data_IF_039571537504
#
_entry.id   IF_039571537504
#
_cell.length_a   1.000
_cell.length_b   1.000
_cell.length_c   1.000
_cell.angle_alpha   90.00
_cell.angle_beta   90.00
_cell.angle_gamma   90.00
#
_symmetry.space_group_name_H-M   'P 1'
#
loop_
_entity.id
_entity.type
_entity.pdbx_description
1 polymer ?
#
# COMPACT_ATOMS: atom_id res chain seq x y z
N UNK A 1 -5.58 -20.52 -10.80
CA UNK A 1 -6.68 -18.85 -11.06
C UNK A 1 -6.38 -18.40 -9.67
N UNK A 2 -6.29 -18.67 -8.72
CA UNK A 2 -6.69 -18.24 -7.31
C UNK A 2 -5.38 -17.10 -7.50
N UNK A 3 -3.88 -18.32 -7.68
CA UNK A 3 -2.71 -17.62 -7.45
C UNK A 3 -3.01 -16.12 -8.07
N UNK A 4 -3.47 -16.58 -9.67
CA UNK A 4 -2.96 -15.33 -10.78
C UNK A 4 -3.80 -14.28 -10.20
N UNK A 5 -5.24 -14.38 -9.42
CA UNK A 5 -5.86 -13.14 -8.57
C UNK A 5 -5.32 -12.04 -7.54
N UNK A 6 -4.52 -13.08 -7.02
CA UNK A 6 -3.34 -12.17 -5.50
C UNK A 6 -2.57 -11.39 -6.88
N UNK A 7 -1.63 -11.99 -7.45
CA UNK A 7 -0.77 -11.65 -8.30
C UNK A 7 -1.34 -10.32 -9.10
N UNK A 8 -2.88 -10.42 -9.18
CA UNK A 8 -3.21 -9.02 -10.32
C UNK A 8 -3.37 -8.01 -9.16
N UNK A 9 -4.07 -8.31 -7.89
CA UNK A 9 -4.01 -7.84 -6.94
C UNK A 9 -3.10 -6.92 -6.64
N UNK A 10 -1.75 -7.73 -6.61
CA UNK A 10 -0.31 -6.83 -6.33
C UNK A 10 0.35 -6.37 -6.92
N UNK A 11 -0.14 -6.61 -8.40
CA UNK A 11 0.88 -5.60 -8.96
C UNK A 11 0.04 -4.71 -9.36
N UNK A 12 -1.05 -4.72 -8.96
CA UNK A 12 -1.91 -3.05 -9.07
C UNK A 12 -1.52 -2.37 -7.97
N UNK A 13 -1.76 -2.66 -6.78
CA UNK A 13 -1.01 -2.67 -4.92
C UNK A 13 0.58 -2.00 -5.15
N UNK A 14 1.16 -3.05 -5.89
CA UNK A 14 2.52 -2.30 -5.25
C UNK A 14 2.86 -1.45 -6.01
N UNK A 15 1.93 -0.43 -6.62
CA UNK A 15 2.34 0.99 -7.22
C UNK A 15 2.72 1.78 -5.80
N UNK A 16 2.53 1.63 -4.48
CA UNK A 16 2.62 2.23 -3.44
C UNK A 16 4.04 2.37 -3.44
N UNK A 17 4.90 1.46 -3.68
CA UNK A 17 6.32 1.57 -3.35
C UNK A 17 6.57 2.47 -4.19
N UNK A 18 6.27 2.58 -6.04
CA UNK A 18 7.16 3.46 -6.53
C UNK A 18 6.33 5.01 -6.01
N UNK A 19 5.18 5.28 -5.57
CA UNK A 19 5.27 6.37 -4.80
C UNK A 19 5.60 6.81 -3.36
N UNK A 20 5.90 5.68 -2.49
CA UNK A 20 6.51 6.17 -1.40
C UNK A 20 7.94 6.71 -1.76
N UNK A 21 8.85 5.96 -2.60
CA UNK A 21 10.42 5.94 -3.20
C UNK A 21 10.43 7.86 -3.07
N UNK A 22 9.88 8.00 -3.88
CA UNK A 22 10.00 9.65 -4.12
C UNK A 22 9.18 10.73 -3.17
N UNK A 23 8.17 10.20 -2.40
CA UNK A 23 7.60 10.75 -1.49
C UNK A 23 8.75 11.92 -0.52
N UNK A 24 9.29 11.07 -0.06
CA UNK A 24 10.38 12.28 0.93
C UNK A 24 10.81 13.01 -0.04
N UNK A 25 11.40 13.67 -1.41
CA UNK A 25 11.99 14.73 -2.68
C UNK A 25 10.21 15.89 -2.17
N UNK A 26 8.96 14.96 -2.33
CA UNK A 26 7.97 15.95 -2.88
C UNK A 26 7.63 16.44 -1.12
N UNK A 27 7.50 16.15 0.11
CA UNK A 27 6.99 16.39 1.57
C UNK A 27 8.43 17.94 1.51
N UNK A 28 9.73 17.22 1.05
CA UNK A 28 10.45 18.02 1.61
C UNK A 28 10.25 19.63 0.82
N UNK A 29 10.11 19.26 -0.36
CA UNK A 29 9.34 20.80 -1.43
C UNK A 29 8.25 21.87 -0.92
N UNK A 30 8.12 20.98 0.05
CA UNK A 30 6.98 22.23 0.63
C UNK A 30 7.42 22.83 1.92
N UNK A 31 8.66 22.73 1.98
CA UNK A 31 9.26 23.72 2.65
C UNK A 31 10.21 24.48 2.35
N UNK A 32 10.41 25.95 3.21
CA UNK A 32 11.16 26.71 2.60
C UNK A 32 13.08 26.36 2.07
N UNK A 33 12.96 25.29 3.14
CA UNK A 33 14.72 24.60 2.34
C UNK A 33 14.57 23.58 3.15
N UNK A 34 15.42 22.54 2.02
CA UNK A 34 15.86 21.27 2.14
C UNK A 34 15.80 20.60 3.47
N UNK A 35 17.03 21.43 4.08
CA UNK A 35 17.23 20.91 5.77
C UNK A 35 16.23 20.80 6.68
N UNK A 36 15.51 21.84 6.37
CA UNK A 36 14.19 21.48 7.14
C UNK A 36 13.34 20.98 6.74
N UNK A 37 12.67 20.67 5.87
CA UNK A 37 12.17 19.42 5.16
C UNK A 37 12.42 17.98 5.28
N UNK A 38 13.97 18.24 5.58
CA UNK A 38 14.11 16.64 5.52
C UNK A 38 14.36 16.33 7.25
N UNK A 39 14.42 17.54 8.20
CA UNK A 39 14.21 17.06 9.31
C UNK A 39 12.99 16.64 9.83
N UNK A 40 11.78 17.29 9.20
CA UNK A 40 10.37 17.24 9.43
C UNK A 40 9.60 16.16 8.73
N UNK A 41 10.67 15.56 7.81
CA UNK A 41 10.28 14.00 7.08
C UNK A 41 10.66 13.59 8.04
N UNK A 42 12.21 13.26 8.77
CA UNK A 42 12.50 12.32 9.66
C UNK A 42 11.78 12.04 11.01
N UNK A 43 11.00 13.13 11.42
CA UNK A 43 9.95 13.45 12.13
C UNK A 43 8.80 12.61 11.79
N UNK A 44 8.18 12.63 11.05
CA UNK A 44 7.23 12.39 10.43
C UNK A 44 7.20 10.99 9.87
N UNK A 45 8.32 10.24 9.45
CA UNK A 45 8.39 8.92 9.41
C UNK A 45 8.82 7.68 10.19
N UNK A 46 9.68 9.23 11.51
CA UNK A 46 9.04 8.08 12.82
C UNK A 46 8.32 7.87 13.49
N UNK A 47 7.51 8.81 13.43
CA UNK A 47 5.87 8.62 14.20
C UNK A 47 5.21 7.55 13.27
N UNK A 48 5.38 7.53 12.24
CA UNK A 48 4.59 6.53 10.86
C UNK A 48 5.08 5.29 11.78
N UNK A 49 6.38 5.13 11.90
CA UNK A 49 6.78 3.69 12.26
C UNK A 49 5.99 3.46 13.06
N UNK A 50 6.37 4.19 14.47
CA UNK A 50 5.74 4.35 15.68
C UNK A 50 3.97 3.69 15.67
N UNK A 51 3.38 4.07 14.70
CA UNK A 51 1.87 3.88 14.24
C UNK A 51 1.74 2.78 13.68
N UNK A 52 2.74 2.44 12.74
CA UNK A 52 2.98 1.25 12.09
C UNK A 52 3.26 0.15 12.50
N UNK A 53 3.64 -0.23 14.02
CA UNK A 53 3.65 -1.19 15.26
C UNK A 53 2.81 -1.25 15.87
N UNK A 54 2.33 -0.04 16.26
CA UNK A 54 0.88 -0.28 17.32
C UNK A 54 -0.28 -0.67 16.27
N UNK A 55 -0.11 -0.24 14.40
CA UNK A 55 -0.99 -1.04 13.90
C UNK A 55 -1.07 -2.35 13.87
N UNK A 56 0.64 -3.03 14.17
CA UNK A 56 0.51 -4.86 13.78
C UNK A 56 0.02 -5.56 14.82
N UNK A 57 -0.16 -4.64 16.01
CA UNK A 57 -1.10 -5.64 17.43
C UNK A 57 -2.54 -5.11 17.21
N UNK A 58 -3.15 -4.06 16.35
CA UNK A 58 -3.75 -3.99 16.33
C UNK A 58 -5.01 -5.16 14.67
N UNK A 59 -4.00 -5.18 13.79
CA UNK A 59 -4.44 -5.44 12.46
C UNK A 59 -4.55 -7.01 12.47
N UNK A 60 -4.56 -8.11 13.15
CA UNK A 60 -5.11 -9.27 13.21
C UNK A 60 -6.42 -9.50 14.01
N UNK A 61 -6.55 -8.29 14.63
CA UNK A 61 -8.47 -8.38 15.01
C UNK A 61 -8.64 -8.27 14.19
N UNK A 62 -8.88 -6.63 13.68
CA UNK A 62 -9.35 -6.33 12.56
C UNK A 62 -9.66 -7.14 10.87
N UNK A 63 -8.33 -8.14 10.78
CA UNK A 63 -8.27 -9.01 9.71
C UNK A 63 -9.47 -10.24 10.03
N UNK A 64 -9.01 -10.47 10.92
CA UNK A 64 -9.93 -12.00 11.81
C UNK A 64 -11.67 -11.58 11.62
N UNK A 65 -11.56 -10.15 11.89
CA UNK A 65 -13.28 -10.12 12.31
C UNK A 65 -13.87 -9.66 10.83
N UNK A 66 -13.06 -9.39 9.67
CA UNK A 66 -13.52 -8.85 8.21
C UNK A 66 -13.16 -9.99 7.65
N UNK A 67 -12.58 -10.90 7.36
CA UNK A 67 -11.95 -11.49 6.77
C UNK A 67 -10.77 -10.86 5.95
N UNK A 68 -10.00 -11.78 5.23
CA UNK A 68 -8.80 -12.16 4.50
C UNK A 68 -8.77 -11.43 3.08
N UNK A 69 -9.93 -11.47 2.16
CA UNK A 69 -10.06 -10.67 1.30
C UNK A 69 -10.83 -8.96 1.15
N UNK A 70 -11.34 -9.06 2.69
CA UNK A 70 -11.93 -7.57 3.02
C UNK A 70 -10.69 -6.83 3.45
N UNK A 71 -10.12 -7.50 3.97
CA UNK A 71 -8.64 -6.83 4.65
C UNK A 71 -7.70 -6.03 3.25
N UNK A 72 -7.93 -7.40 2.36
CA UNK A 72 -7.21 -6.89 1.26
C UNK A 72 -7.25 -5.63 0.68
N UNK A 73 -8.55 -5.68 0.42
CA UNK A 73 -9.31 -4.38 -0.54
C UNK A 73 -9.42 -3.28 0.64
N UNK A 74 -9.70 -3.18 1.86
CA UNK A 74 -9.61 -2.13 2.58
C UNK A 74 -8.55 -1.67 2.13
N UNK A 75 -7.06 -2.58 2.50
CA UNK A 75 -6.08 -2.08 2.16
C UNK A 75 -5.69 -1.07 1.10
N UNK A 76 -6.03 -1.73 -0.07
CA UNK A 76 -5.66 -1.24 -1.16
C UNK A 76 -7.23 0.02 -1.41
N UNK A 77 -7.67 0.08 -1.16
CA UNK A 77 -8.68 1.47 -1.18
C UNK A 77 -7.91 2.75 -0.21
N UNK A 78 -7.17 2.25 0.74
CA UNK A 78 -6.73 3.42 1.66
C UNK A 78 -5.76 3.28 1.04
N UNK A 79 -4.72 2.38 0.20
CA UNK A 79 -3.72 3.09 -0.70
C UNK A 79 -4.38 3.90 -1.88
N UNK A 80 -4.91 3.31 -2.29
CA UNK A 80 -5.73 4.41 -2.96
C UNK A 80 -5.98 5.74 -2.84
N UNK A 81 -6.90 6.06 -1.70
CA UNK A 81 -7.54 7.51 -1.01
C UNK A 81 -6.42 7.55 -0.99
N UNK A 82 -4.61 7.05 -0.13
CA UNK A 82 -3.96 8.14 0.19
C UNK A 82 -3.24 8.87 -0.82
N UNK A 83 -2.86 8.03 -2.00
CA UNK A 83 -1.70 8.43 -3.22
C UNK A 83 -2.86 9.69 -3.77
N UNK A 84 -4.31 10.00 -3.84
CA UNK A 84 -5.40 10.45 -4.46
C UNK A 84 -5.52 11.90 -3.63
N UNK A 85 -5.35 11.72 -2.43
CA UNK A 85 -5.59 12.70 -1.63
C UNK A 85 -4.36 13.54 -1.14
N UNK A 86 -3.05 12.94 -1.86
CA UNK A 86 -1.91 13.62 -1.70
C UNK A 86 -1.79 14.47 -3.05
N UNK A 87 -2.22 13.60 -4.07
CA UNK A 87 -2.54 15.00 -5.28
C UNK A 87 -3.38 15.81 -5.55
N UNK A 88 -3.84 15.95 -4.13
CA UNK A 88 -5.70 16.83 -4.41
C UNK A 88 -5.19 17.74 -3.56
N UNK A 89 -4.28 17.68 -1.76
CA UNK A 89 -4.37 18.43 -0.60
C UNK A 89 -3.21 19.25 -1.25
N UNK A 90 -2.59 20.40 -0.28
CA UNK A 90 -1.54 21.26 -0.31
C UNK A 90 -1.17 21.20 1.10
N UNK A 91 -0.10 21.62 1.30
CA UNK A 91 0.49 22.31 2.31
C UNK A 91 1.16 21.03 3.36
N UNK A 92 1.91 21.07 4.21
CA UNK A 92 3.20 20.13 5.10
C UNK A 92 2.24 19.24 5.77
N UNK A 93 1.24 20.10 6.50
CA UNK A 93 0.42 18.97 7.64
C UNK A 93 -0.76 18.22 7.23
N UNK A 94 -1.38 18.71 5.60
CA UNK A 94 -2.47 17.76 5.15
C UNK A 94 -1.54 16.78 4.28
N UNK A 95 -0.42 16.59 3.56
CA UNK A 95 0.54 15.91 2.93
C UNK A 95 0.74 14.83 4.31
N UNK A 96 1.24 15.49 5.48
CA UNK A 96 1.66 14.01 6.68
C UNK A 96 0.84 13.81 6.92
N UNK A 97 -0.85 14.23 6.91
CA UNK A 97 -1.79 13.14 7.24
C UNK A 97 -2.07 12.00 6.31
N UNK A 98 -1.77 11.97 5.03
CA UNK A 98 -1.80 11.64 4.02
C UNK A 98 -0.47 10.58 4.34
N UNK A 99 0.56 10.71 4.69
CA UNK A 99 1.14 9.56 4.65
C UNK A 99 1.18 8.26 5.83
N UNK A 100 0.47 9.10 7.12
CA UNK A 100 0.21 8.58 8.20
C UNK A 100 -0.74 7.16 7.95
N UNK A 101 -1.49 7.72 6.91
CA UNK A 101 -2.38 6.33 6.29
C UNK A 101 -1.77 4.99 6.14
N UNK A 102 -0.18 5.48 5.93
CA UNK A 102 0.16 4.02 5.60
C UNK A 102 0.17 3.40 6.54
N UNK A 103 0.46 3.51 8.01
CA UNK A 103 0.65 3.41 9.43
C UNK A 103 -0.50 2.27 9.24
N UNK A 104 -1.52 2.53 8.69
CA UNK A 104 -3.41 1.55 8.73
C UNK A 104 -3.08 0.96 7.61
N UNK A 105 -2.53 0.98 6.64
CA UNK A 105 -3.01 -0.12 5.38
C UNK A 105 -1.43 -0.95 5.46
N UNK A 106 -0.13 -0.57 5.79
CA UNK A 106 0.44 -2.00 5.47
C UNK A 106 0.28 -3.10 6.43
N UNK A 107 -0.17 -2.80 8.06
CA UNK A 107 -0.16 -4.08 9.01
C UNK A 107 -0.94 -4.97 8.21
N UNK A 108 -2.30 -4.02 7.94
CA UNK A 108 -3.58 -5.06 7.41
C UNK A 108 -3.23 -5.64 6.05
N UNK A 109 -2.54 -5.11 5.28
CA UNK A 109 -2.07 -5.74 3.54
C UNK A 109 -1.44 -6.96 4.14
N UNK A 110 -0.07 -6.81 5.26
CA UNK A 110 0.71 -7.98 5.91
C UNK A 110 -0.49 -8.95 6.20
N UNK A 111 -0.67 -8.46 6.82
CA UNK A 111 -1.69 -9.47 7.66
C UNK A 111 -2.63 -10.47 6.68
N UNK A 112 -3.14 -9.73 6.17
CA UNK A 112 -4.14 -10.07 5.11
C UNK A 112 -3.73 -10.88 4.12
N UNK A 113 -2.11 -10.67 3.72
CA UNK A 113 -1.84 -10.91 2.65
C UNK A 113 -1.33 -13.07 2.88
N UNK A 114 -1.24 -13.05 4.56
CA UNK A 114 -0.74 -13.98 5.19
C UNK A 114 -1.31 -14.99 5.42
N UNK A 115 -2.89 -14.42 6.13
CA UNK A 115 -4.32 -15.41 5.99
C UNK A 115 -4.80 -15.77 5.09
N UNK A 116 -5.05 -14.54 3.33
CA UNK A 116 -5.60 -15.42 2.47
C UNK A 116 -4.84 -16.42 2.25
N UNK A 117 -3.25 -16.30 1.94
CA UNK A 117 -2.76 -17.36 1.99
C UNK A 117 -2.62 -18.86 2.20
N UNK A 118 -2.71 -18.68 3.68
CA UNK A 118 -3.18 -20.21 4.40
C UNK A 118 -4.62 -20.06 3.95
N UNK A 119 -5.53 -19.53 4.09
CA UNK A 119 -6.95 -19.95 3.41
C UNK A 119 -6.92 -21.03 2.43
N UNK A 120 -6.36 -20.09 1.24
CA UNK A 120 -6.76 -20.52 -0.32
C UNK A 120 -5.35 -21.49 -0.81
N UNK A 121 -4.40 -21.52 -0.08
CA UNK A 121 -3.00 -22.45 -0.38
C UNK A 121 -2.63 -22.85 0.28
N UNK A 122 -1.95 -24.47 0.27
CA UNK A 122 -1.53 -25.17 1.31
C UNK A 122 -0.51 -24.15 2.40
N UNK A 123 -0.53 -24.49 3.79
CA UNK A 123 -0.17 -23.34 4.84
C UNK A 123 1.15 -23.77 4.69
N UNK A 124 1.67 -24.76 4.31
CA UNK A 124 3.79 -25.21 3.97
C UNK A 124 4.25 -24.18 3.17
N UNK A 125 3.38 -23.24 2.00
CA UNK A 125 3.70 -22.60 1.07
C UNK A 125 3.55 -21.02 1.59
N UNK A 126 3.21 -21.08 2.46
CA UNK A 126 2.53 -19.15 3.12
C UNK A 126 3.47 -18.27 2.85
N UNK A 127 5.07 -18.62 3.44
CA UNK A 127 6.38 -18.47 3.06
C UNK A 127 6.72 -18.13 1.83
N UNK A 128 6.34 -19.34 1.07
CA UNK A 128 7.39 -18.54 -0.24
C UNK A 128 6.20 -18.13 -1.27
N UNK A 129 4.67 -18.82 -0.81
CA UNK A 129 3.65 -17.55 -1.65
C UNK A 129 3.86 -16.39 -1.17
N UNK A 130 4.74 -16.07 -0.10
CA UNK A 130 4.63 -14.36 0.30
C UNK A 130 5.77 -13.79 -0.15
N UNK A 131 6.91 -14.44 -0.56
CA UNK A 131 7.93 -13.93 -1.41
C UNK A 131 8.01 -13.79 -2.55
N UNK A 132 7.26 -15.07 -3.22
CA UNK A 132 6.95 -14.87 -4.70
C UNK A 132 5.97 -14.05 -5.08
N UNK A 133 4.90 -13.88 -4.36
CA UNK A 133 3.72 -13.45 -4.35
C UNK A 133 3.42 -11.96 -4.58
N UNK A 134 4.73 -11.67 -3.25
CA UNK A 134 4.21 -10.88 -2.95
C UNK A 134 5.80 -9.95 -2.85
N UNK A 135 7.14 -10.07 -2.38
CA UNK A 135 8.00 -9.23 -2.55
C UNK A 135 8.43 -9.66 -3.63
N UNK A 136 8.72 -10.36 -4.21
CA UNK A 136 9.01 -10.45 -5.65
C UNK A 136 8.69 -9.80 -6.90
N UNK A 137 7.32 -10.21 -6.39
CA UNK A 137 6.80 -9.41 -7.76
C UNK A 137 6.67 -7.64 -7.40
N UNK A 138 6.62 -7.36 -6.26
CA UNK A 138 6.89 -5.92 -5.43
C UNK A 138 7.70 -5.08 -6.23
N UNK A 139 8.96 -6.19 -6.11
CA UNK A 139 9.97 -5.77 -6.29
C UNK A 139 10.51 -5.14 -7.88
N UNK A 140 9.61 -6.10 -8.68
CA UNK A 140 9.96 -6.51 -10.43
C UNK A 140 8.87 -5.03 -10.89
N UNK A 141 7.58 -4.49 -10.12
CA UNK A 141 6.96 -3.65 -10.55
C UNK A 141 8.07 -2.29 -10.21
N UNK A 142 8.48 -2.42 -9.20
CA UNK A 142 8.88 -0.66 -8.52
C UNK A 142 9.94 -0.95 -9.56
N UNK A 143 10.75 -1.72 -10.12
CA UNK A 143 12.15 -1.29 -10.88
C UNK A 143 11.43 -1.26 -12.38
N UNK A 144 10.38 -1.77 -12.70
CA UNK A 144 9.70 -1.81 -14.26
C UNK A 144 8.88 -0.08 -14.10
N UNK A 145 8.37 0.38 -13.03
CA UNK A 145 7.39 0.87 -12.82
C UNK A 145 8.82 2.70 -12.56
N UNK A 146 9.17 2.46 -11.57
CA UNK A 146 10.70 3.85 -11.14
C UNK A 146 10.65 4.66 -12.06
N UNK A 147 11.07 4.27 -13.53
CA UNK A 147 11.78 5.20 -14.68
C UNK A 147 10.74 5.61 -15.49
N UNK A 148 9.33 5.11 -15.44
CA UNK A 148 8.09 5.61 -15.99
C UNK A 148 7.52 6.93 -14.70
N UNK A 149 7.82 6.38 -13.13
CA UNK A 149 6.89 7.79 -12.47
C UNK A 149 8.06 8.18 -12.26
N UNK A 150 9.19 8.47 -12.37
CA UNK A 150 10.11 9.50 -12.59
C UNK A 150 9.79 10.53 -13.83
N UNK A 151 9.65 10.10 -15.32
CA UNK A 151 9.44 10.85 -16.29
C UNK A 151 8.06 11.21 -15.89
N UNK A 152 7.12 10.50 -15.16
CA UNK A 152 5.97 11.43 -15.09
C UNK A 152 6.00 12.66 -14.31
N UNK A 153 6.44 12.52 -13.18
CA UNK A 153 7.09 13.52 -11.96
C UNK A 153 7.48 14.97 -12.48
N UNK A 154 8.59 14.51 -13.72
CA UNK A 154 9.44 15.36 -13.91
C UNK A 154 8.61 16.08 -15.49
N UNK A 155 7.26 15.47 -16.13
CA UNK A 155 6.67 16.04 -17.15
C UNK A 155 5.34 16.71 -16.31
N UNK A 156 4.65 16.33 -15.62
CA UNK A 156 3.50 16.50 -15.14
C UNK A 156 3.42 16.77 -13.71
N UNK A 157 4.60 16.98 -13.00
CA UNK A 157 4.40 16.94 -11.37
C UNK A 157 4.22 15.91 -10.34
N UNK A 158 4.34 16.15 -8.92
CA UNK A 158 4.11 14.72 -8.81
C UNK A 158 2.67 14.97 -7.79
N UNK A 159 1.56 15.55 -7.76
CA UNK A 159 0.50 16.30 -7.91
C UNK A 159 -0.43 15.24 -8.59
N UNK A 160 -0.10 15.63 -9.87
CA UNK A 160 -0.93 14.92 -10.64
C UNK A 160 -0.55 13.59 -11.27
N UNK A 161 0.95 12.92 -10.75
CA UNK A 161 1.37 11.69 -10.53
C UNK A 161 0.58 10.79 -10.26
N UNK A 162 0.35 11.44 -8.56
CA UNK A 162 0.26 10.69 -7.19
C UNK A 162 -1.71 10.57 -7.73
N UNK A 163 -2.31 11.54 -8.25
CA UNK A 163 -3.71 10.84 -9.00
C UNK A 163 -3.99 10.11 -9.64
N UNK A 164 -2.99 9.85 -10.80
CA UNK A 164 -2.80 8.84 -11.62
C UNK A 164 -2.18 7.31 -11.05
N UNK A 165 -1.56 7.64 -10.16
CA UNK A 165 -1.17 6.14 -9.45
C UNK A 165 -2.24 5.33 -8.18
N UNK A 166 -2.88 6.98 -7.90
CA UNK A 166 -4.57 6.41 -6.94
C UNK A 166 -5.48 5.82 -7.48
N UNK A 167 -6.05 6.30 -9.03
CA UNK A 167 -6.72 6.04 -9.92
C UNK A 167 -6.95 4.41 -10.02
N UNK A 168 -5.56 4.41 -10.36
CA UNK A 168 -4.83 3.03 -10.65
C UNK A 168 -4.66 1.73 -10.04
N UNK A 169 -4.63 2.34 -8.34
CA UNK A 169 -4.83 1.37 -7.62
C UNK A 169 -6.01 1.09 -7.47
N UNK A 170 -6.74 2.14 -7.57
CA UNK A 170 -8.12 2.27 -7.28
C UNK A 170 -8.84 0.90 -8.11
N UNK A 171 -8.83 1.26 -9.62
CA UNK A 171 -9.41 0.54 -10.67
C UNK A 171 -8.99 -0.80 -10.09
N UNK A 172 -7.80 -1.18 -9.66
CA UNK A 172 -7.07 -2.51 -9.47
C UNK A 172 -7.88 -3.22 -8.21
N UNK A 173 -8.16 -2.43 -7.67
CA UNK A 173 -8.68 -2.66 -6.20
C UNK A 173 -10.13 -3.26 -6.32
N UNK A 174 -10.42 -2.68 -7.05
CA UNK A 174 -12.11 -2.47 -7.51
C UNK A 174 -12.36 -3.52 -8.17
N UNK A 175 -11.74 -4.06 -9.01
CA UNK A 175 -11.56 -5.05 -10.61
C UNK A 175 -11.12 -6.43 -9.52
N UNK A 176 -10.51 -6.24 -8.33
CA UNK A 176 -10.35 -7.19 -7.59
C UNK A 176 -11.29 -7.87 -6.67
N UNK A 177 -11.88 -7.29 -6.28
CA UNK A 177 -13.42 -7.05 -5.39
C UNK A 177 -14.23 -8.79 -6.30
N UNK A 178 -14.11 -8.82 -7.62
CA UNK A 178 -14.38 -9.30 -8.05
C UNK A 178 -13.92 -10.48 -8.33
N UNK A 179 -12.69 -10.26 -8.38
CA UNK A 179 -11.71 -11.52 -8.80
C UNK A 179 -11.36 -12.50 -7.47
N UNK A 180 -10.55 -11.94 -6.25
CA UNK A 180 -10.59 -12.74 -5.32
C UNK A 180 -11.72 -13.27 -4.64
N UNK A 181 -10.97 -14.45 -3.81
CA UNK A 181 -12.27 -15.41 -3.54
C UNK A 181 -12.43 -14.81 -2.25
N UNK A 182 -13.19 -14.99 -1.71
CA UNK A 182 -14.21 -14.64 -0.41
C UNK A 182 -13.97 -15.74 0.24
N UNK A 183 -13.24 -15.72 1.57
CA UNK A 183 -13.34 -16.35 2.46
C UNK A 183 -14.77 -16.48 2.92
N UNK A 184 -15.26 -17.78 2.95
CA UNK A 184 -16.18 -17.86 3.34
C UNK A 184 -17.01 -18.51 5.00
N UNK A 185 -15.59 -18.75 5.51
CA UNK A 185 -14.93 -18.86 6.68
C UNK A 185 -14.49 -18.05 7.50
N UNK A 186 -15.19 -16.94 8.01
CA UNK A 186 -14.22 -16.24 9.39
C UNK A 186 -14.56 -16.58 10.17
N UNK A 187 -15.51 -18.26 10.35
CA UNK A 187 -15.51 -19.08 11.44
C UNK A 187 -14.98 -20.22 11.95
N UNK A 188 -13.40 -20.45 10.44
CA UNK A 188 -12.90 -21.63 10.70
C UNK A 188 -11.65 -21.27 11.62
N UNK A 189 -11.59 -21.68 12.82
CA UNK A 189 -10.53 -20.99 13.65
C UNK A 189 -8.82 -21.73 12.85
N UNK A 190 -7.88 -20.76 12.88
CA UNK A 190 -6.71 -21.38 12.62
C UNK A 190 -6.24 -22.02 13.36
#
# INVERSE_FOLDING_TARGET
>A
PRFWALVFFVIGTCIYGVYDQQFPVYFSSQFPTLQEGNEMYGYLNSFQVFLEAAGMFCAPWLVNRIGAKNGLIFAGMVMAMRMVASGLVEGPLLISITKLLHAVELPVLLVSIFKYNSLNFDKRLSSTLYLVGFACTSSVIATVLSPLAGYSYEKYGFAQSYLIMGLLVFCTTFISIFLLRSSKSSSDPL
#
